data_IF_103654132251
#
_entry.id   IF_103654132251
#
_cell.length_a   1.000
_cell.length_b   1.000
_cell.length_c   1.000
_cell.angle_alpha   90.00
_cell.angle_beta   90.00
_cell.angle_gamma   90.00
#
_symmetry.space_group_name_H-M   'P 1'
#
loop_
_entity.id
_entity.type
_entity.pdbx_description
1 polymer ?
#
# COMPACT_ATOMS: atom_id res chain seq x y z
N UNK A 1 15.82 -17.35 42.25
CA UNK A 1 15.32 -17.97 41.03
C UNK A 1 14.81 -19.23 41.47
N UNK A 2 13.45 -19.65 40.85
CA UNK A 2 13.00 -20.72 41.47
C UNK A 2 13.46 -22.05 40.98
N UNK A 3 13.93 -22.09 39.52
CA UNK A 3 15.14 -23.11 38.99
C UNK A 3 15.83 -22.54 37.82
N UNK A 4 17.29 -22.91 38.29
CA UNK A 4 18.42 -22.30 37.30
C UNK A 4 18.41 -23.94 36.08
N UNK A 5 18.71 -24.02 35.26
CA UNK A 5 18.99 -24.82 34.32
C UNK A 5 19.83 -24.34 33.22
N UNK A 6 21.42 -25.18 33.08
CA UNK A 6 22.66 -24.89 32.56
C UNK A 6 22.75 -25.52 31.63
N UNK A 7 23.13 -25.60 30.43
CA UNK A 7 23.74 -26.16 29.45
C UNK A 7 24.31 -26.15 27.84
N UNK A 8 25.62 -26.59 28.15
CA UNK A 8 26.82 -26.25 27.47
C UNK A 8 26.88 -26.88 25.92
N UNK A 9 26.41 -27.62 25.62
CA UNK A 9 25.70 -28.43 24.68
C UNK A 9 23.97 -28.93 23.94
N UNK A 10 23.06 -28.83 24.64
CA UNK A 10 21.77 -29.08 25.15
C UNK A 10 20.73 -28.41 25.23
N UNK A 11 19.76 -28.88 25.43
CA UNK A 11 18.19 -27.94 26.28
C UNK A 11 18.86 -27.98 27.56
N UNK A 12 18.58 -26.38 28.55
CA UNK A 12 18.89 -26.43 29.98
C UNK A 12 18.04 -27.13 30.52
N UNK A 13 16.75 -26.48 30.51
CA UNK A 13 15.33 -26.81 30.88
C UNK A 13 14.42 -27.47 29.46
N UNK A 14 13.52 -28.25 29.78
CA UNK A 14 12.58 -28.91 29.08
C UNK A 14 11.31 -29.46 29.94
N UNK A 15 10.05 -28.58 29.53
CA UNK A 15 9.00 -28.64 30.19
C UNK A 15 8.14 -29.34 29.27
N UNK A 16 7.56 -30.54 29.85
CA UNK A 16 6.59 -31.41 29.14
C UNK A 16 4.79 -31.79 29.84
N UNK A 17 3.95 -31.42 29.05
CA UNK A 17 2.91 -31.88 29.61
C UNK A 17 1.45 -31.70 28.29
N UNK A 18 0.28 -32.35 28.78
CA UNK A 18 -0.74 -32.05 27.81
C UNK A 18 -1.22 -31.30 27.20
N UNK A 19 -1.35 -30.33 28.80
CA UNK A 19 -2.20 -28.92 28.46
C UNK A 19 -1.07 -27.92 28.30
N UNK A 20 0.54 -27.69 28.90
CA UNK A 20 1.31 -26.76 28.60
C UNK A 20 3.04 -27.56 29.67
N UNK A 21 3.61 -26.93 28.52
CA UNK A 21 5.01 -27.61 28.98
C UNK A 21 5.73 -26.40 30.20
N UNK A 22 5.43 -25.26 29.77
CA UNK A 22 5.78 -23.92 31.05
C UNK A 22 4.75 -23.11 30.80
N UNK A 23 4.97 -22.29 31.77
CA UNK A 23 3.89 -20.60 31.99
C UNK A 23 4.74 -19.73 32.98
N UNK A 24 4.91 -18.79 31.88
CA UNK A 24 5.22 -17.52 33.09
C UNK A 24 4.35 -16.62 32.94
N UNK A 25 3.79 -15.95 34.22
CA UNK A 25 3.44 -14.89 34.86
C UNK A 25 4.16 -13.80 34.92
N UNK A 26 4.29 -12.54 35.04
CA UNK A 26 4.70 -11.55 35.67
C UNK A 26 3.80 -10.26 35.48
N UNK A 27 4.26 -8.86 36.45
CA UNK A 27 3.36 -8.12 36.75
C UNK A 27 3.81 -6.94 35.95
N UNK A 28 5.32 -6.97 35.92
CA UNK A 28 5.88 -5.87 36.10
C UNK A 28 7.06 -5.95 35.22
N UNK A 29 7.16 -7.34 34.00
CA UNK A 29 7.76 -7.51 33.27
C UNK A 29 7.50 -8.68 32.23
N UNK A 30 7.87 -9.32 31.44
CA UNK A 30 7.21 -10.15 30.66
C UNK A 30 7.00 -11.61 31.50
N UNK A 31 6.13 -12.20 31.10
CA UNK A 31 5.97 -13.30 31.30
C UNK A 31 6.76 -14.66 31.05
N UNK A 32 7.01 -14.50 29.47
CA UNK A 32 8.25 -15.04 28.82
C UNK A 32 9.44 -14.08 28.07
N UNK A 33 10.64 -14.49 28.52
CA UNK A 33 11.86 -13.82 27.83
C UNK A 33 13.01 -14.62 27.33
N UNK A 34 12.81 -14.41 26.10
CA UNK A 34 13.61 -15.08 25.02
C UNK A 34 15.00 -14.43 24.75
N UNK A 35 16.28 -14.68 24.60
CA UNK A 35 17.46 -14.20 23.97
C UNK A 35 17.97 -15.28 23.08
N UNK A 36 18.60 -15.14 22.32
CA UNK A 36 19.39 -15.73 21.17
C UNK A 36 20.22 -15.07 20.39
N UNK A 37 21.73 -15.15 20.08
CA UNK A 37 22.44 -14.68 19.47
C UNK A 37 22.57 -15.02 17.67
N UNK A 38 21.95 -16.42 17.33
CA UNK A 38 22.61 -17.10 16.03
C UNK A 38 20.93 -17.60 15.67
N UNK A 39 20.01 -17.73 17.07
CA UNK A 39 18.76 -18.48 16.11
C UNK A 39 17.84 -18.09 16.46
N UNK A 40 16.36 -17.57 16.09
CA UNK A 40 15.37 -17.34 17.11
C UNK A 40 15.25 -16.90 18.22
N UNK A 41 15.12 -16.01 19.20
CA UNK A 41 15.20 -16.06 20.75
C UNK A 41 14.06 -16.81 20.81
N UNK A 42 12.77 -16.62 20.66
CA UNK A 42 11.54 -17.79 20.65
C UNK A 42 11.23 -18.16 19.24
N UNK A 43 10.69 -19.51 19.42
CA UNK A 43 10.20 -20.53 17.79
C UNK A 43 8.92 -20.92 18.55
N UNK A 44 7.91 -21.06 17.75
CA UNK A 44 6.54 -21.79 17.83
C UNK A 44 5.81 -22.33 16.98
N UNK A 45 5.68 -23.14 16.87
CA UNK A 45 4.98 -24.30 15.87
C UNK A 45 3.51 -24.64 16.38
N UNK A 46 2.48 -24.89 15.20
CA UNK A 46 1.47 -25.58 15.93
C UNK A 46 0.53 -26.21 14.48
N UNK A 47 0.27 -27.38 14.67
CA UNK A 47 -0.04 -28.22 13.60
C UNK A 47 -1.90 -27.20 13.35
N UNK A 48 -2.68 -26.85 14.18
CA UNK A 48 -4.14 -27.09 14.34
C UNK A 48 -4.47 -25.43 14.71
N UNK A 49 -3.83 -24.71 15.41
CA UNK A 49 -3.61 -23.33 15.95
C UNK A 49 -2.84 -22.71 15.59
N UNK A 50 -3.24 -21.64 15.96
CA UNK A 50 -1.90 -20.54 16.09
C UNK A 50 -0.59 -20.72 16.49
N UNK A 51 0.77 -20.56 15.66
CA UNK A 51 1.91 -20.60 16.52
C UNK A 51 2.44 -19.90 17.25
N UNK A 52 1.74 -18.63 17.30
CA UNK A 52 1.66 -17.60 18.32
C UNK A 52 0.58 -16.77 18.50
N UNK A 53 -0.02 -16.69 19.54
CA UNK A 53 -1.24 -15.74 19.90
C UNK A 53 -0.62 -14.58 20.88
N UNK A 54 -1.18 -13.64 20.92
CA UNK A 54 -0.64 -12.28 21.48
C UNK A 54 -2.44 -11.42 21.54
N UNK A 55 -2.78 -10.98 22.64
CA UNK A 55 -3.62 -10.02 23.02
C UNK A 55 -2.64 -8.76 23.78
N UNK A 56 -3.32 -7.79 23.48
CA UNK A 56 -2.97 -6.39 24.48
C UNK A 56 -4.09 -5.56 24.52
N UNK A 57 -4.38 -5.03 25.68
CA UNK A 57 -5.51 -3.94 26.05
C UNK A 57 -5.14 -3.16 26.00
N UNK A 58 -3.71 -2.13 26.67
CA UNK A 58 -3.47 -0.85 26.34
C UNK A 58 -2.05 -0.31 25.39
N UNK A 59 -1.67 -1.38 24.73
CA UNK A 59 -0.79 -1.29 23.65
C UNK A 59 -1.07 -1.89 22.27
N UNK A 60 0.10 -2.21 21.70
CA UNK A 60 0.27 -3.10 20.31
C UNK A 60 0.01 -4.03 20.89
N UNK A 61 -0.73 -4.99 19.87
CA UNK A 61 -0.80 -6.53 20.32
C UNK A 61 0.68 -7.55 20.05
N UNK A 62 1.05 -7.13 19.18
CA UNK A 62 2.36 -7.27 18.57
C UNK A 62 3.13 -6.15 18.03
N UNK A 63 4.62 -6.17 18.45
CA UNK A 63 5.61 -4.99 18.20
C UNK A 63 6.84 -5.93 17.59
N UNK A 64 7.29 -5.69 15.93
CA UNK A 64 8.04 -6.26 15.46
C UNK A 64 9.33 -4.91 15.04
N UNK A 65 10.52 -5.23 15.35
CA UNK A 65 11.17 -4.07 14.73
C UNK A 65 12.42 -5.11 14.44
N UNK A 66 13.12 -4.42 13.26
CA UNK A 66 14.84 -4.93 12.67
C UNK A 66 14.95 -3.53 12.16
N UNK A 67 16.75 -4.15 12.50
CA UNK A 67 17.64 -2.59 12.75
C UNK A 67 17.97 -2.78 10.94
N UNK A 68 18.48 -4.03 10.62
CA UNK A 68 19.09 -4.47 9.33
C UNK A 68 18.55 -3.73 7.80
N UNK A 69 19.47 -3.39 6.83
CA UNK A 69 19.07 -3.08 6.05
C UNK A 69 18.49 -4.18 5.11
N UNK A 70 17.49 -3.74 4.28
CA UNK A 70 16.53 -4.86 3.57
C UNK A 70 16.06 -6.07 4.87
N UNK A 71 15.91 -5.75 5.49
CA UNK A 71 14.82 -6.33 6.64
C UNK A 71 13.64 -5.97 7.27
N UNK A 72 12.68 -6.36 7.31
CA UNK A 72 11.36 -6.20 7.67
C UNK A 72 11.48 -6.62 8.86
N UNK A 73 10.47 -5.82 9.92
CA UNK A 73 10.56 -5.90 11.21
C UNK A 73 9.09 -6.96 11.46
N UNK A 74 8.52 -6.94 10.42
CA UNK A 74 6.99 -8.17 10.62
C UNK A 74 7.21 -9.03 9.02
N UNK A 75 7.75 -10.56 8.92
CA UNK A 75 7.76 -11.04 7.62
C UNK A 75 6.63 -12.03 7.61
N UNK A 76 5.81 -12.26 6.62
CA UNK A 76 4.37 -13.05 6.88
C UNK A 76 4.60 -13.52 5.24
N UNK A 77 4.55 -15.18 5.12
CA UNK A 77 4.20 -15.76 4.25
C UNK A 77 3.31 -16.69 4.60
N UNK A 78 2.54 -16.79 3.37
CA UNK A 78 1.81 -17.90 3.27
C UNK A 78 1.45 -18.51 1.96
N UNK A 79 2.37 -19.76 2.11
CA UNK A 79 2.48 -20.60 0.53
C UNK A 79 1.31 -21.24 -0.28
N UNK A 80 0.23 -21.07 0.14
CA UNK A 80 -0.75 -21.70 -0.28
C UNK A 80 -1.55 -20.25 -1.10
N UNK A 81 -1.90 -20.70 -2.79
CA UNK A 81 -1.95 -19.41 -3.67
C UNK A 81 -3.65 -18.77 -3.12
N UNK A 82 -4.64 -19.67 -2.09
CA UNK A 82 -5.39 -18.76 -1.97
C UNK A 82 -5.71 -18.29 -0.81
N UNK A 83 -4.40 -18.30 0.14
CA UNK A 83 -4.02 -18.04 1.24
C UNK A 83 -3.52 -16.45 1.76
N UNK A 84 -4.10 -15.92 2.39
CA UNK A 84 -3.75 -14.01 3.02
C UNK A 84 -2.14 -14.67 3.57
N UNK A 85 -1.42 -13.78 3.45
CA UNK A 85 0.03 -13.53 4.18
C UNK A 85 -0.08 -12.63 5.37
N UNK A 86 -1.33 -12.10 5.42
CA UNK A 86 -1.66 -10.84 5.83
C UNK A 86 -3.42 -10.49 5.54
N UNK A 87 -3.81 -10.78 7.03
CA UNK A 87 -5.31 -10.02 6.85
C UNK A 87 -5.55 -9.48 8.15
N UNK A 88 -6.20 -7.85 7.87
CA UNK A 88 -6.12 -7.07 8.74
C UNK A 88 -7.99 -6.29 9.47
N UNK A 89 -8.31 -6.08 10.02
CA UNK A 89 -9.63 -5.93 10.29
C UNK A 89 -9.55 -3.89 10.65
N UNK A 90 -10.03 -3.57 10.25
CA UNK A 90 -10.05 -1.96 10.61
C UNK A 90 -9.17 -1.47 9.99
N UNK A 91 -8.98 -0.26 10.22
CA UNK A 91 -7.84 0.92 9.43
C UNK A 91 -6.13 0.53 9.31
N UNK A 92 -5.82 0.18 8.39
CA UNK A 92 -4.32 0.54 8.46
C UNK A 92 -3.74 1.62 7.95
N UNK A 93 -2.89 2.25 9.03
CA UNK A 93 -1.91 3.57 8.81
C UNK A 93 -0.55 2.88 8.25
N UNK A 94 -0.11 3.56 7.39
CA UNK A 94 1.44 3.13 6.63
C UNK A 94 2.11 4.61 6.77
N UNK A 95 2.83 4.63 7.58
CA UNK A 95 3.95 5.70 7.42
C UNK A 95 5.15 5.35 6.69
N UNK A 96 5.01 6.03 5.27
CA UNK A 96 6.01 5.44 4.57
C UNK A 96 5.35 5.04 2.90
N UNK A 97 5.89 4.43 2.36
CA UNK A 97 5.32 3.65 0.99
C UNK A 97 4.61 2.65 1.08
N UNK A 98 3.85 2.62 0.56
CA UNK A 98 3.44 1.12 0.22
C UNK A 98 3.52 1.03 -1.59
N UNK A 99 4.35 -0.35 -1.12
CA UNK A 99 4.59 -1.18 -2.62
C UNK A 99 4.11 -2.08 -2.77
N UNK A 100 3.29 -2.41 -4.20
CA UNK A 100 2.89 -3.83 -4.29
C UNK A 100 2.45 -4.00 -5.52
N UNK A 101 2.24 -4.79 -6.28
CA UNK A 101 2.01 -5.54 -7.82
C UNK A 101 0.86 -4.81 -8.07
N UNK A 102 -0.46 -5.34 -7.48
CA UNK A 102 -1.64 -4.69 -8.27
C UNK A 102 -2.42 -4.47 -6.71
N UNK A 103 -3.00 -3.34 -6.98
CA UNK A 103 -4.06 -3.22 -5.42
C UNK A 103 -5.76 -2.83 -6.34
N UNK A 104 -6.44 -3.33 -5.47
CA UNK A 104 -7.71 -2.90 -5.94
C UNK A 104 -9.07 -2.66 -4.96
N UNK A 105 -10.08 -1.56 -4.85
CA UNK A 105 -11.02 -2.07 -3.62
C UNK A 105 -11.73 -3.28 -4.55
N UNK A 106 -12.76 -3.85 -3.50
CA UNK A 106 -13.81 -4.19 -3.72
C UNK A 106 -14.63 -4.38 -2.93
N UNK A 107 -16.51 -3.99 -3.35
CA UNK A 107 -17.44 -3.46 -2.75
C UNK A 107 -18.19 -4.49 -3.39
N UNK A 108 -19.49 -4.74 -2.45
CA UNK A 108 -20.64 -5.37 -2.83
C UNK A 108 -21.04 -4.58 -4.09
N UNK A 109 -21.24 -5.47 -5.28
CA UNK A 109 -21.85 -5.26 -6.52
C UNK A 109 -23.36 -3.69 -6.56
N UNK A 110 -23.25 -2.89 -6.75
CA UNK A 110 -24.56 -1.91 -6.53
C UNK A 110 -25.85 -2.29 -6.89
N UNK A 111 -25.93 -3.61 -8.21
CA UNK A 111 -27.12 -3.72 -8.88
C UNK A 111 -27.29 -5.05 -8.32
N UNK A 112 -26.92 -6.03 -7.59
CA UNK A 112 -26.72 -7.20 -7.33
C UNK A 112 -25.58 -7.25 -5.58
N UNK A 113 -25.85 -6.87 -4.81
CA UNK A 113 -25.26 -6.88 -3.77
C UNK A 113 -24.64 -7.82 -2.61
N UNK A 114 -26.06 -8.65 -2.73
CA UNK A 114 -25.94 -10.03 -2.22
C UNK A 114 -25.21 -11.51 -2.83
N UNK A 115 -24.86 -11.18 -3.80
CA UNK A 115 -24.62 -11.93 -5.14
C UNK A 115 -23.68 -11.83 -5.70
N UNK A 116 -23.14 -10.70 -5.84
CA UNK A 116 -21.54 -10.44 -6.70
C UNK A 116 -20.96 -9.35 -5.68
N UNK A 117 -19.70 -8.99 -6.46
CA UNK A 117 -18.80 -8.68 -5.62
C UNK A 117 -18.40 -7.19 -7.50
N UNK A 118 -17.49 -6.01 -6.90
CA UNK A 118 -17.40 -5.45 -7.72
C UNK A 118 -16.00 -4.41 -7.40
N UNK A 119 -14.86 -5.15 -8.16
CA UNK A 119 -14.10 -5.03 -7.66
C UNK A 119 -13.07 -3.99 -9.21
N UNK A 120 -12.64 -2.70 -8.52
CA UNK A 120 -11.32 -1.29 -9.13
C UNK A 120 -10.36 -1.42 -8.77
N UNK A 121 -9.13 -1.37 -9.52
CA UNK A 121 -7.83 -0.83 -9.55
C UNK A 121 -7.68 0.17 -9.54
N UNK A 122 -6.83 -0.02 -8.66
CA UNK A 122 -6.24 2.03 -8.14
C UNK A 122 -5.44 2.45 -9.47
N UNK A 123 -5.63 3.64 -9.77
CA UNK A 123 -4.95 4.41 -11.19
C UNK A 123 -3.49 4.99 -10.36
N UNK A 124 -2.74 4.15 -10.86
CA UNK A 124 -1.16 3.95 -10.44
C UNK A 124 -0.45 5.45 -12.09
N UNK A 125 0.13 6.06 -11.18
CA UNK A 125 0.92 7.17 -12.24
C UNK A 125 2.02 7.31 -11.58
N UNK A 126 3.44 7.32 -12.13
CA UNK A 126 4.88 7.28 -12.16
C UNK A 126 4.54 8.79 -11.17
N UNK A 127 3.96 10.22 -11.87
CA UNK A 127 4.11 11.26 -11.30
C UNK A 127 3.22 11.50 -10.09
N UNK A 128 3.01 10.96 -9.18
CA UNK A 128 1.80 10.79 -8.34
C UNK A 128 0.93 12.12 -8.77
N UNK A 129 -0.26 11.52 -9.41
CA UNK A 129 -1.18 12.39 -10.01
C UNK A 129 -2.24 12.22 -9.26
N UNK A 130 -3.06 13.09 -8.99
CA UNK A 130 -4.09 13.78 -8.53
C UNK A 130 -5.59 14.13 -9.96
N UNK A 131 -6.65 12.94 -9.66
CA UNK A 131 -7.67 13.29 -10.64
C UNK A 131 -9.20 13.83 -9.98
N UNK A 132 -9.48 14.94 -10.66
CA UNK A 132 -10.75 15.81 -10.36
C UNK A 132 -11.48 16.00 -11.19
N UNK A 133 -12.89 15.18 -11.22
CA UNK A 133 -13.80 15.24 -12.52
C UNK A 133 -14.86 15.75 -11.76
N UNK A 134 -15.91 16.37 -13.32
CA UNK A 134 -17.58 16.59 -12.66
C UNK A 134 -18.05 17.01 -13.89
N UNK A 135 -19.19 17.18 -14.17
CA UNK A 135 -20.15 17.79 -15.29
C UNK A 135 -20.79 19.14 -14.46
N UNK A 136 -20.98 20.23 -15.80
CA UNK A 136 -21.06 21.40 -15.62
C UNK A 136 -22.01 21.61 -16.64
N UNK A 137 -23.20 22.38 -16.38
CA UNK A 137 -24.05 22.56 -17.95
C UNK A 137 -23.53 24.74 -17.86
N UNK A 138 -23.44 24.98 -18.96
CA UNK A 138 -22.80 26.66 -19.22
C UNK A 138 -24.01 27.30 -19.27
N UNK A 139 -24.03 28.27 -19.14
CA UNK A 139 -24.75 29.88 -18.44
C UNK A 139 -25.56 29.94 -19.85
N UNK A 140 -26.39 31.06 -20.12
CA UNK A 140 -27.07 32.25 -21.18
C UNK A 140 -25.80 32.68 -21.99
N UNK A 141 -24.98 32.82 -21.24
CA UNK A 141 -23.60 33.69 -22.13
C UNK A 141 -22.62 32.34 -22.17
N UNK A 142 -22.51 31.25 -22.19
CA UNK A 142 -21.76 30.23 -22.61
C UNK A 142 -20.30 30.03 -21.73
N UNK A 143 -20.66 30.38 -20.10
CA UNK A 143 -20.28 29.82 -19.34
C UNK A 143 -20.12 29.39 -18.18
N UNK A 144 -19.39 28.75 -17.66
CA UNK A 144 -19.33 27.82 -15.98
C UNK A 144 -18.44 28.30 -15.46
N UNK A 145 -18.53 28.50 -13.94
CA UNK A 145 -17.19 28.54 -13.11
C UNK A 145 -17.21 26.76 -12.42
N UNK A 146 -16.27 26.42 -12.23
CA UNK A 146 -16.42 25.19 -11.47
C UNK A 146 -15.15 25.47 -10.04
N UNK A 147 -15.72 25.45 -9.21
CA UNK A 147 -15.08 25.27 -8.00
C UNK A 147 -14.53 24.15 -7.43
N UNK A 148 -13.11 24.47 -7.02
CA UNK A 148 -12.56 23.50 -6.65
C UNK A 148 -11.91 23.41 -4.95
N UNK A 149 -11.50 23.05 -4.38
CA UNK A 149 -11.36 22.81 -2.75
C UNK A 149 -10.20 23.65 -2.49
N UNK A 150 -10.36 24.38 -1.50
CA UNK A 150 -9.20 26.10 -1.03
C UNK A 150 -7.98 25.36 -1.05
N UNK A 151 -7.30 23.46 -0.91
CA UNK A 151 -6.28 23.14 -0.75
C UNK A 151 -5.66 22.79 -2.35
N UNK A 152 -6.76 23.13 -3.56
CA UNK A 152 -6.42 22.30 -4.64
C UNK A 152 -5.03 23.02 -5.53
N UNK A 153 -4.65 24.42 -5.22
CA UNK A 153 -3.29 24.81 -6.02
C UNK A 153 -2.30 24.43 -5.15
N UNK A 154 -2.43 24.18 -3.59
CA UNK A 154 -1.56 24.10 -2.90
C UNK A 154 -0.48 22.36 -2.68
N UNK A 155 -1.67 21.98 -3.47
CA UNK A 155 -1.42 20.76 -3.72
C UNK A 155 -1.08 19.79 -4.63
N UNK A 156 -1.79 20.82 -5.77
CA UNK A 156 -1.33 20.64 -7.49
C UNK A 156 -0.64 21.34 -8.19
N UNK A 157 0.40 20.83 -9.17
CA UNK A 157 1.14 21.60 -10.40
C UNK A 157 0.80 20.88 -11.56
N UNK A 158 1.16 21.44 -12.59
CA UNK A 158 1.74 20.83 -13.94
C UNK A 158 -0.23 20.81 -14.43
N UNK A 159 -1.53 21.51 -14.07
CA UNK A 159 -2.56 21.22 -14.62
C UNK A 159 -2.84 20.69 -15.75
N UNK A 160 -3.81 19.54 -16.28
CA UNK A 160 -3.98 19.41 -17.84
C UNK A 160 -5.50 19.37 -17.82
N UNK A 161 -5.92 19.59 -18.74
CA UNK A 161 -7.57 20.06 -18.84
C UNK A 161 -8.24 18.94 -19.75
N UNK A 162 -9.45 18.09 -19.46
CA UNK A 162 -9.98 17.37 -20.91
C UNK A 162 -11.33 17.59 -20.50
N UNK A 163 -12.00 17.61 -21.40
CA UNK A 163 -13.53 18.70 -21.99
C UNK A 163 -14.42 17.71 -22.85
N UNK A 164 -15.50 17.45 -22.82
CA UNK A 164 -15.89 16.53 -23.68
C UNK A 164 -17.78 17.13 -23.52
N UNK A 165 -18.19 17.70 -24.60
CA UNK A 165 -19.61 17.78 -24.57
C UNK A 165 -20.57 16.66 -24.32
N UNK A 166 -21.47 16.44 -23.66
CA UNK A 166 -22.68 15.51 -23.76
C UNK A 166 -23.84 15.91 -24.17
N UNK A 167 -24.39 14.89 -25.08
CA UNK A 167 -25.72 14.69 -25.48
C UNK A 167 -25.76 15.80 -26.87
N UNK A 168 -24.57 16.90 -27.26
CA UNK A 168 -24.52 17.33 -28.61
C UNK A 168 -23.44 17.73 -28.43
N UNK A 169 -22.53 17.46 -29.98
CA UNK A 169 -21.71 19.00 -29.91
C UNK A 169 -21.59 20.28 -29.61
N UNK A 170 -20.88 20.43 -29.32
CA UNK A 170 -20.50 21.87 -28.56
C UNK A 170 -19.18 22.21 -28.59
N UNK A 171 -18.83 23.35 -29.01
CA UNK A 171 -17.12 24.11 -28.87
C UNK A 171 -17.43 23.66 -27.14
N UNK A 172 -15.97 23.36 -27.07
CA UNK A 172 -15.33 23.97 -25.10
C UNK A 172 -14.41 23.85 -25.36
N UNK A 173 -14.30 24.90 -24.35
CA UNK A 173 -12.42 25.38 -24.07
C UNK A 173 -12.13 26.22 -22.31
N UNK A 174 -11.15 26.22 -21.82
CA UNK A 174 -10.77 26.13 -20.84
C UNK A 174 -10.81 28.29 -20.52
N UNK A 175 -11.82 28.81 -20.53
CA UNK A 175 -11.73 30.22 -20.76
C UNK A 175 -10.71 31.24 -19.65
N UNK A 176 -10.72 30.22 -18.16
CA UNK A 176 -9.77 30.37 -17.49
C UNK A 176 -9.15 29.39 -16.47
N UNK A 177 -7.53 29.51 -16.76
CA UNK A 177 -7.03 28.25 -15.88
C UNK A 177 -7.82 28.28 -14.64
N UNK A 178 -7.19 27.40 -13.79
CA UNK A 178 -7.00 27.62 -12.41
C UNK A 178 -6.34 28.61 -11.51
N UNK A 179 -7.37 29.43 -11.17
CA UNK A 179 -6.78 30.65 -10.22
C UNK A 179 -7.97 30.71 -9.24
N UNK A 180 -7.37 31.20 -7.97
CA UNK A 180 -8.10 31.62 -7.26
C UNK A 180 -9.26 30.18 -6.95
N UNK A 181 -8.85 29.03 -6.03
CA UNK A 181 -9.58 27.76 -6.57
C UNK A 181 -10.43 27.59 -7.58
N UNK A 182 -10.57 28.08 -8.73
CA UNK A 182 -11.69 28.08 -9.61
C UNK A 182 -11.00 28.34 -11.17
N UNK A 183 -11.62 27.37 -11.66
CA UNK A 183 -11.33 27.74 -13.49
C UNK A 183 -12.67 28.10 -13.88
N UNK A 184 -12.46 28.64 -15.47
CA UNK A 184 -13.96 28.95 -16.05
C UNK A 184 -13.64 27.92 -17.45
N UNK A 185 -14.69 27.26 -17.61
CA UNK A 185 -15.05 26.22 -18.75
C UNK A 185 -16.31 27.51 -20.04
N UNK A 186 -15.52 27.41 -20.90
CA UNK A 186 -16.94 28.16 -22.32
C UNK A 186 -16.59 27.66 -23.20
N UNK A 187 -18.23 27.85 -24.07
CA UNK A 187 -18.31 26.84 -24.74
C UNK A 187 -20.01 27.42 -24.99
N UNK A 188 -20.79 26.94 -25.88
CA UNK A 188 -22.45 27.32 -26.35
C UNK A 188 -23.41 27.42 -24.79
N UNK A 189 -24.12 28.37 -24.85
CA UNK A 189 -24.76 28.49 -23.66
C UNK A 189 -25.69 26.96 -23.80
N UNK A 190 -26.14 26.97 -22.71
CA UNK A 190 -27.13 25.52 -21.83
C UNK A 190 -26.14 24.13 -22.55
N UNK A 191 -25.01 24.31 -23.29
CA UNK A 191 -24.27 22.72 -23.39
C UNK A 191 -23.50 22.36 -21.52
N UNK A 192 -24.12 20.99 -21.72
CA UNK A 192 -23.34 19.72 -20.61
C UNK A 192 -21.83 19.70 -21.09
N UNK A 193 -20.80 20.10 -20.03
CA UNK A 193 -19.46 19.47 -20.39
C UNK A 193 -19.49 18.37 -18.88
N UNK A 194 -18.65 17.40 -19.47
CA UNK A 194 -17.99 16.65 -18.57
C UNK A 194 -16.56 17.27 -18.84
N UNK A 195 -16.08 17.13 -17.74
CA UNK A 195 -14.74 18.07 -16.98
C UNK A 195 -13.70 16.71 -16.23
N UNK A 196 -12.52 16.64 -16.90
CA UNK A 196 -11.23 16.57 -15.54
C UNK A 196 -10.32 17.27 -15.69
N UNK A 197 -9.89 17.14 -14.34
CA UNK A 197 -8.84 18.20 -13.75
C UNK A 197 -7.45 17.34 -13.51
N UNK A 198 -6.19 17.22 -14.48
CA UNK A 198 -5.37 16.53 -13.67
C UNK A 198 -4.22 16.81 -12.99
N UNK A 199 -3.59 17.03 -12.01
CA UNK A 199 -2.57 17.89 -11.40
C UNK A 199 -1.57 17.08 -11.31
N UNK A 200 0.05 16.76 -11.19
CA UNK A 200 1.00 16.49 -10.26
C UNK A 200 0.71 16.75 -9.07
N UNK A 201 1.27 15.98 -8.25
CA UNK A 201 1.29 16.29 -5.91
C UNK A 201 1.98 17.01 -5.91
N UNK A 202 2.51 18.22 -5.74
CA UNK A 202 2.96 19.01 -5.04
C UNK A 202 3.66 19.60 -3.62
N UNK A 203 3.07 18.98 -2.56
CA UNK A 203 3.33 19.33 -1.50
C UNK A 203 4.95 18.93 -0.60
N UNK A 204 5.22 19.53 0.18
CA UNK A 204 6.73 19.72 0.98
C UNK A 204 7.19 17.77 0.87
N UNK A 205 5.76 17.19 1.17
CA UNK A 205 6.72 15.88 1.35
C UNK A 205 6.28 14.86 -0.44
N UNK A 206 5.92 15.03 -1.37
CA UNK A 206 6.02 14.77 -2.66
C UNK A 206 7.12 15.05 -3.24
N UNK A 207 7.17 16.39 -2.94
CA UNK A 207 8.42 17.10 -3.70
C UNK A 207 9.62 16.25 -3.15
N UNK A 208 9.47 15.85 -1.66
CA UNK A 208 10.80 15.45 -0.96
C UNK A 208 11.38 14.06 -1.16
N UNK A 209 9.67 13.36 -1.51
CA UNK A 209 9.62 11.99 -1.49
C UNK A 209 9.29 11.32 -3.06
N UNK A 210 9.90 12.00 -4.27
CA UNK A 210 9.52 11.45 -5.65
C UNK A 210 9.63 10.20 -5.79
N UNK A 211 8.56 9.40 -6.19
CA UNK A 211 9.14 7.70 -6.73
C UNK A 211 10.00 7.86 -7.75
N UNK A 212 11.31 7.01 -7.61
CA UNK A 212 12.32 7.04 -8.46
C UNK A 212 11.53 5.77 -9.38
N UNK A 213 11.26 6.46 -10.94
CA UNK A 213 10.83 5.52 -11.67
C UNK A 213 11.56 4.64 -12.65
N UNK A 214 12.49 4.59 -12.26
CA UNK A 214 13.55 3.69 -12.68
C UNK A 214 14.74 3.81 -11.70
N UNK A 215 14.68 2.22 -11.34
CA UNK A 215 16.21 2.30 -10.84
C UNK A 215 16.60 0.42 -10.93
N UNK A 216 17.99 0.77 -10.81
CA UNK A 216 18.63 -0.47 -10.90
C UNK A 216 18.20 -1.29 -9.71
N UNK A 217 17.61 -2.89 -10.48
CA UNK A 217 17.49 -4.17 -9.51
C UNK A 217 19.12 -4.02 -8.43
N UNK A 218 18.80 -4.12 -7.37
CA UNK A 218 19.92 -4.92 -6.33
C UNK A 218 20.62 -5.99 -6.78
N UNK A 219 22.10 -5.81 -6.69
CA UNK A 219 23.12 -6.50 -7.52
C UNK A 219 22.32 -8.08 -6.91
N UNK A 220 21.71 -8.30 -5.41
CA UNK A 220 21.16 -9.85 -5.39
C UNK A 220 20.29 -10.43 -6.48
N UNK A 221 19.41 -9.56 -6.80
CA UNK A 221 18.50 -9.79 -7.82
C UNK A 221 18.46 -9.38 -8.79
N UNK A 222 19.95 -8.42 -9.66
CA UNK A 222 19.96 -8.36 -10.95
C UNK A 222 20.31 -10.24 -11.71
N UNK A 223 19.29 -10.65 -12.98
CA UNK A 223 19.22 -11.38 -13.41
C UNK A 223 18.04 -12.56 -13.38
N UNK A 224 17.07 -12.22 -12.13
CA UNK A 224 15.72 -12.56 -11.26
C UNK A 224 14.87 -11.70 -12.05
N UNK A 225 13.74 -12.64 -12.28
CA UNK A 225 11.95 -11.52 -12.05
C UNK A 225 11.41 -11.91 -10.66
N UNK A 226 11.17 -10.40 -10.39
CA UNK A 226 10.02 -10.71 -9.44
C UNK A 226 9.00 -11.69 -9.37
N UNK A 227 8.45 -12.27 -10.26
CA UNK A 227 7.16 -13.25 -10.75
C UNK A 227 7.31 -13.84 -11.92
N UNK A 228 8.39 -14.55 -11.69
CA UNK A 228 9.28 -15.60 -13.11
C UNK A 228 7.88 -16.72 -13.53
N UNK A 229 6.90 -17.20 -12.87
CA UNK A 229 5.29 -17.48 -13.04
C UNK A 229 4.75 -16.72 -14.08
N UNK A 230 4.82 -15.14 -14.68
CA UNK A 230 4.21 -14.66 -15.08
C UNK A 230 5.20 -14.37 -16.51
N UNK A 231 6.32 -14.77 -16.45
CA UNK A 231 7.26 -14.54 -17.31
C UNK A 231 7.92 -15.80 -18.05
N UNK A 232 7.39 -16.55 -19.12
CA UNK A 232 7.30 -17.85 -19.33
C UNK A 232 8.41 -18.00 -20.36
N UNK A 233 8.86 -16.80 -20.92
CA UNK A 233 10.19 -16.65 -21.60
C UNK A 233 11.25 -15.80 -21.55
N UNK A 234 11.62 -15.34 -20.16
CA UNK A 234 12.96 -14.46 -20.00
C UNK A 234 14.38 -15.14 -20.80
N UNK A 235 15.11 -14.30 -21.37
CA UNK A 235 16.27 -14.93 -21.96
C UNK A 235 17.01 -15.86 -20.21
N UNK A 236 17.46 -16.94 -20.16
CA UNK A 236 17.98 -17.33 -19.27
C UNK A 236 19.41 -16.47 -18.72
N UNK A 237 19.83 -16.01 -17.75
CA UNK A 237 20.28 -14.54 -17.43
C UNK A 237 21.83 -15.31 -18.13
N UNK A 238 21.89 -13.81 -19.15
CA UNK A 238 24.03 -13.72 -19.01
C UNK A 238 24.69 -13.08 -17.86
N UNK A 239 24.92 -13.87 -17.23
CA UNK A 239 26.51 -13.76 -16.44
C UNK A 239 27.54 -13.12 -17.41
N UNK A 240 27.10 -11.97 -18.09
CA UNK A 240 28.60 -11.83 -17.90
C UNK A 240 29.76 -10.82 -17.09
N UNK A 241 30.53 -11.60 -16.41
CA UNK A 241 31.70 -10.79 -15.04
C UNK A 241 31.66 -9.40 -15.86
N UNK A 242 32.35 -8.32 -15.20
CA UNK A 242 32.58 -7.14 -15.49
C UNK A 242 34.16 -7.53 -16.02
N UNK A 243 34.11 -6.84 -17.21
CA UNK A 243 35.71 -6.97 -17.29
C UNK A 243 36.70 -5.87 -17.09
N UNK A 244 37.64 -6.22 -16.34
CA UNK A 244 38.46 -5.36 -15.74
C UNK A 244 38.82 -3.90 -16.48
#
# INVERSE_FOLDING_TARGET
>A
YGVLGESSAHVGVFGSGPDGGVVGEGTNGPGVSGTSTNGAGVSGTSTNGAGVSGTSTNEDGLYGAASAVGKSGVFAVNNNPLGWAGYFTGNVHVNGTLSKLAGAFTIDHPLAPLTRTLSHSFVESPDMKNLYDGTVTLDELGGAWVDLPAWFEALNAELRYQLTPIGAWSPAWIGEPVRDHRFQIRGRPGALISWQVTGTRQDVWARHHRIEVEADKPLSQRGTSLHPAEWEDLPEGETEPPTD
#
